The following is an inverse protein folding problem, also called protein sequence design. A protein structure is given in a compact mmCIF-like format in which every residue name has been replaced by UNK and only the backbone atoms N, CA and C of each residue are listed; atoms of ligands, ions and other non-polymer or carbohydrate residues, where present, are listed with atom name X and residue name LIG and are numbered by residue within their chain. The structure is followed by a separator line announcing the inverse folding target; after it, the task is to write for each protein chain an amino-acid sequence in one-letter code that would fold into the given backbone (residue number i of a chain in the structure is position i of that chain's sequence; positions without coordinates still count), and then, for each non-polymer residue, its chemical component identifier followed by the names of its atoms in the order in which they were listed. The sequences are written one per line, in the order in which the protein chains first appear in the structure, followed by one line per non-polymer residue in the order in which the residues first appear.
data_IF_727537811692
#
_entry.id   IF_727537811692
#
_cell.length_a   1.000
_cell.length_b   1.000
_cell.length_c   1.000
_cell.angle_alpha   90.00
_cell.angle_beta   90.00
_cell.angle_gamma   90.00
#
_symmetry.space_group_name_H-M   'P 1'
#
loop_
_entity.id
_entity.type
_entity.pdbx_description
1 polymer ?
#
# COMPACT_ATOMS: atom_id res chain seq x y z
N UNK A 1 -0.60 -2.80 -9.68
CA UNK A 1 -0.65 -4.33 -8.97
C UNK A 1 -0.40 -4.30 -7.97
N UNK A 2 0.19 -4.08 -7.23
CA UNK A 2 1.17 -3.74 -6.03
C UNK A 2 0.01 -2.31 -4.89
N UNK A 3 -0.46 -1.51 -5.76
CA UNK A 3 -1.47 -0.32 -5.22
C UNK A 3 -2.64 -0.97 -4.58
N UNK A 4 -3.11 -1.98 -5.82
CA UNK A 4 -4.46 -2.14 -5.62
C UNK A 4 -4.53 -3.46 -4.22
N UNK A 5 -3.65 -3.94 -4.28
CA UNK A 5 -2.92 -4.93 -3.29
C UNK A 5 -3.06 -4.54 -1.64
N UNK A 6 -2.21 -3.36 -1.79
CA UNK A 6 -1.96 -2.54 -0.27
C UNK A 6 -3.07 -1.65 -0.48
N UNK A 7 -4.01 -1.02 -1.01
CA UNK A 7 -5.51 -0.35 -0.83
C UNK A 7 -6.66 -1.45 -0.06
N UNK A 8 -6.51 -2.96 -0.45
CA UNK A 8 -7.24 -3.69 -0.07
C UNK A 8 -7.03 -4.46 1.26
N UNK A 9 -5.62 -4.49 1.22
CA UNK A 9 -4.85 -4.57 2.82
C UNK A 9 -5.54 -3.64 3.76
N UNK A 10 -5.31 -2.40 3.77
CA UNK A 10 -5.85 -1.20 4.00
C UNK A 10 -7.40 -0.99 4.39
N UNK A 11 -8.02 -2.18 3.21
CA UNK A 11 -9.70 -1.78 4.16
C UNK A 11 -9.78 -2.94 4.85
N UNK A 12 -9.31 -3.70 5.88
CA UNK A 12 -9.17 -4.77 6.65
C UNK A 12 -9.11 -3.95 7.88
N UNK A 13 -8.66 -2.71 8.62
CA UNK A 13 -8.10 -2.28 9.16
C UNK A 13 -9.27 -2.26 10.37
N UNK A 14 -9.36 -2.66 11.66
CA UNK A 14 -9.87 -2.56 12.53
C UNK A 14 -10.43 -1.05 12.74
N UNK A 15 -11.57 -0.84 13.29
CA UNK A 15 -12.43 0.54 13.99
C UNK A 15 -11.33 1.51 14.36
N UNK A 16 -10.20 0.97 15.01
CA UNK A 16 -9.09 1.46 15.48
C UNK A 16 -7.93 1.62 14.50
N UNK A 17 -7.74 1.20 13.24
CA UNK A 17 -6.96 1.21 12.31
C UNK A 17 -6.19 0.04 12.53
N UNK A 18 -6.29 -0.80 13.46
CA UNK A 18 -4.95 -1.85 13.98
C UNK A 18 -5.32 -3.42 13.39
N UNK A 19 -4.09 -3.97 13.17
CA UNK A 19 -4.15 -5.07 12.37
C UNK A 19 -3.83 -6.37 13.69
N UNK A 20 -3.88 -7.44 13.06
CA UNK A 20 -3.15 -8.82 14.19
C UNK A 20 -2.25 -9.31 12.79
N UNK A 21 -2.07 -10.48 12.97
CA UNK A 21 -0.82 -11.44 12.92
C UNK A 21 -1.00 -11.73 11.22
N UNK A 22 -2.13 -11.85 10.85
CA UNK A 22 -3.43 -12.80 10.32
C UNK A 22 -4.46 -12.02 9.69
N UNK A 23 -4.98 -12.30 8.58
CA UNK A 23 -6.53 -11.61 8.06
C UNK A 23 -6.82 -13.18 7.50
N UNK A 24 -8.04 -13.46 8.02
CA UNK A 24 -9.17 -14.37 7.06
C UNK A 24 -9.46 -13.58 5.69
N UNK A 25 -8.92 -14.32 4.08
CA UNK A 25 -9.23 -13.11 3.07
C UNK A 25 -10.55 -13.68 3.03
N UNK A 26 -11.49 -14.28 3.04
CA UNK A 26 -12.84 -14.24 2.95
C UNK A 26 -13.90 -13.20 3.32
N UNK A 27 -13.78 -13.51 4.60
CA UNK A 27 -14.69 -12.92 5.85
C UNK A 27 -13.87 -11.47 6.32
N UNK A 28 -12.29 -11.19 6.20
CA UNK A 28 -11.42 -9.98 6.55
C UNK A 28 -11.63 -10.19 8.48
N UNK A 29 -11.95 -11.53 9.01
CA UNK A 29 -11.54 -11.98 10.35
C UNK A 29 -10.25 -11.38 10.77
N UNK A 30 -10.19 -10.88 11.88
CA UNK A 30 -8.38 -10.75 12.46
C UNK A 30 -8.09 -12.08 13.09
N UNK A 31 -6.91 -12.38 13.07
CA UNK A 31 -6.61 -13.76 13.59
C UNK A 31 -5.25 -13.64 14.03
N UNK A 32 -5.04 -14.26 15.37
CA UNK A 32 -3.81 -14.76 16.20
C UNK A 32 -3.42 -13.45 16.50
N UNK A 33 -2.63 -13.00 17.58
CA UNK A 33 -2.19 -11.75 18.14
C UNK A 33 -2.95 -10.54 17.64
N UNK A 34 -3.30 -9.70 18.61
CA UNK A 34 -4.13 -8.39 18.04
C UNK A 34 -3.66 -7.27 19.01
N UNK A 35 -3.12 -6.24 18.95
CA UNK A 35 -2.80 -5.48 17.91
C UNK A 35 -1.28 -6.05 17.74
N UNK A 36 -1.10 -6.54 16.70
CA UNK A 36 0.34 -7.04 16.04
C UNK A 36 1.42 -6.17 15.83
N UNK A 37 2.47 -6.06 16.24
CA UNK A 37 3.27 -5.17 15.72
C UNK A 37 4.66 -5.18 14.37
N UNK A 38 4.61 -6.40 14.15
CA UNK A 38 5.43 -7.04 12.57
C UNK A 38 4.10 -6.42 11.54
N UNK A 39 2.67 -6.74 11.51
CA UNK A 39 2.33 -6.64 10.79
C UNK A 39 2.13 -5.05 10.43
N UNK A 40 2.40 -4.60 11.24
CA UNK A 40 2.44 -2.70 11.19
C UNK A 40 3.19 -2.40 10.29
N UNK A 41 4.10 -2.95 11.44
CA UNK A 41 5.83 -2.54 10.56
C UNK A 41 5.57 -2.87 8.55
N UNK A 42 5.74 -4.41 8.86
CA UNK A 42 5.16 -4.57 7.27
C UNK A 42 4.26 -3.73 6.43
N UNK A 43 3.44 -3.76 6.78
CA UNK A 43 2.21 -2.65 6.28
C UNK A 43 2.81 -1.41 6.05
N UNK A 44 3.57 -0.58 7.02
CA UNK A 44 4.31 0.59 6.84
C UNK A 44 5.26 0.67 5.68
N UNK A 45 5.84 -0.16 5.59
CA UNK A 45 7.09 -0.94 4.49
C UNK A 45 6.36 -1.43 3.34
N UNK A 46 5.12 -2.12 3.24
CA UNK A 46 4.98 -1.90 1.90
C UNK A 46 4.10 -0.65 1.35
N UNK A 47 3.92 0.21 2.16
CA UNK A 47 3.02 1.41 1.98
C UNK A 47 4.46 2.38 1.05
N UNK A 48 5.22 2.57 1.75
CA UNK A 48 6.54 3.20 1.73
C UNK A 48 6.70 2.85 -0.18
N UNK A 49 7.05 1.27 -0.28
CA UNK A 49 7.38 0.68 -1.29
C UNK A 49 6.57 1.41 -2.57
N UNK A 50 4.68 1.33 -2.17
CA UNK A 50 4.13 1.58 -3.52
C UNK A 50 4.23 3.18 -3.36
N UNK A 51 4.00 3.66 -2.61
CA UNK A 51 4.26 5.02 -2.80
C UNK A 51 5.67 5.82 -3.62
N UNK A 52 6.71 4.96 -3.62
CA UNK A 52 7.89 5.24 -3.94
C UNK A 52 7.85 4.91 -5.48
N UNK A 53 6.90 3.48 -5.79
CA UNK A 53 7.29 3.25 -7.10
C UNK A 53 5.96 4.06 -7.65
N UNK A 54 4.79 4.63 -7.45
CA UNK A 54 3.90 5.37 -7.96
C UNK A 54 4.51 7.01 -8.08
N UNK A 55 5.64 7.61 -7.16
CA UNK A 55 6.67 8.73 -7.66
C UNK A 55 7.46 8.19 -8.57
N UNK A 56 8.00 7.35 -9.17
CA UNK A 56 8.88 7.23 -10.33
C UNK A 56 8.19 7.18 -11.31
N UNK A 57 6.50 6.08 -11.41
CA UNK A 57 6.32 6.47 -12.27
C UNK A 57 5.66 7.41 -13.33
N UNK A 58 5.39 8.56 -12.06
CA UNK A 58 4.28 9.78 -12.24
C UNK A 58 5.96 10.60 -12.88
N UNK A 59 6.98 10.39 -12.14
CA UNK A 59 8.15 11.01 -12.46
C UNK A 59 8.97 11.02 -14.09
N UNK A 60 8.24 9.94 -14.78
CA UNK A 60 8.14 9.79 -15.75
C UNK A 60 7.90 10.53 -17.28
N UNK A 61 7.23 11.85 -16.84
CA UNK A 61 6.53 12.94 -17.52
C UNK A 61 7.66 13.37 -18.80
N UNK A 62 7.16 12.99 -19.59
CA UNK A 62 8.31 13.50 -21.28
C UNK A 62 8.31 14.27 -21.36
N UNK A 63 9.52 15.09 -21.23
CA UNK A 63 10.68 16.47 -21.17
C UNK A 63 9.73 16.66 -22.91
N UNK A 64 8.76 17.34 -22.83
CA UNK A 64 8.69 18.04 -24.30
C UNK A 64 9.14 19.31 -23.75
N UNK A 65 10.80 19.86 -24.82
CA UNK A 65 10.98 20.98 -24.99
C UNK A 65 10.61 22.15 -25.62
N UNK A 66 10.29 23.11 -25.31
CA UNK A 66 9.01 24.33 -26.03
C UNK A 66 9.41 24.55 -27.11
N UNK A 67 10.66 23.88 -27.87
CA UNK A 67 11.50 23.65 -28.90
C UNK A 67 11.26 22.62 -29.89
N UNK A 68 10.25 21.42 -29.33
CA UNK A 68 9.66 20.34 -30.34
C UNK A 68 9.36 21.00 -32.34
N UNK A 69 9.57 20.54 -33.08
CA UNK A 69 9.38 20.77 -33.87
C UNK A 69 8.06 20.37 -34.33
N UNK A 70 7.24 21.02 -35.01
CA UNK A 70 5.91 20.69 -35.39
C UNK A 70 5.91 19.86 -36.49
#
# INVERSE_FOLDING_TARGET
RAKRLCERLLSYASPLHLYAEEIEPRTGRQLGNFPQAFTHLALINAVVHVIRAEEEADGSGTFLPANAPM
#
